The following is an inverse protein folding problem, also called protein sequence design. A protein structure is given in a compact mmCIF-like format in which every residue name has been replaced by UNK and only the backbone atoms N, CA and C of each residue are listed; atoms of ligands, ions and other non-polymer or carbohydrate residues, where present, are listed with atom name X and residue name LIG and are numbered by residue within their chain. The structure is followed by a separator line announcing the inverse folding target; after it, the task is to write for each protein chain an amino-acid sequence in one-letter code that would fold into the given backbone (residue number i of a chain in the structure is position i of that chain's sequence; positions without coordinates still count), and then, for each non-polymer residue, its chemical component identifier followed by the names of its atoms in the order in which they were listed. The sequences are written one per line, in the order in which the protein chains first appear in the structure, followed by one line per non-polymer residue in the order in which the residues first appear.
data_IF_984978631850
#
_entry.id   IF_984978631850
#
_cell.length_a   1.000
_cell.length_b   1.000
_cell.length_c   1.000
_cell.angle_alpha   90.00
_cell.angle_beta   90.00
_cell.angle_gamma   90.00
#
_symmetry.space_group_name_H-M   'P 1'
#
loop_
_entity.id
_entity.type
_entity.pdbx_description
1 polymer ?
#
# COMPACT_ATOMS: atom_id res chain seq x y z
N UNK A 1 11.87 16.91 2.84
CA UNK A 1 10.92 16.94 3.81
C UNK A 1 10.05 15.49 3.38
N UNK A 2 9.94 14.99 4.48
CA UNK A 2 8.68 13.80 4.59
C UNK A 2 7.25 14.38 4.84
N UNK A 3 7.12 14.13 3.86
CA UNK A 3 5.27 15.25 3.95
C UNK A 3 4.33 14.08 4.36
N UNK A 4 4.05 14.18 5.18
CA UNK A 4 2.87 12.76 6.30
C UNK A 4 1.66 13.08 4.93
N UNK A 5 1.18 12.15 4.44
CA UNK A 5 -0.11 11.78 3.39
C UNK A 5 -1.16 11.33 4.33
N UNK A 6 -2.23 11.86 4.07
CA UNK A 6 -3.74 10.63 4.82
C UNK A 6 -4.52 10.15 3.83
N UNK A 7 -4.79 9.25 4.64
CA UNK A 7 -5.81 8.24 3.19
C UNK A 7 -7.05 9.08 2.69
N UNK A 8 -7.50 9.10 1.41
CA UNK A 8 -7.70 9.93 0.82
C UNK A 8 -7.20 11.31 0.03
N UNK A 9 -6.02 11.73 0.62
CA UNK A 9 -4.98 12.65 -0.58
C UNK A 9 -4.36 11.73 -1.53
N UNK A 10 -4.45 12.49 -2.70
CA UNK A 10 -3.76 12.14 -4.12
C UNK A 10 -2.47 12.90 -3.54
N UNK A 11 -0.99 12.30 -4.31
CA UNK A 11 -0.08 12.90 -3.95
C UNK A 11 0.50 12.70 -5.82
N UNK A 12 1.68 13.79 -6.64
CA UNK A 12 1.94 13.55 -7.64
C UNK A 12 3.33 13.63 -7.72
N UNK A 13 4.41 12.23 -8.29
CA UNK A 13 5.67 12.38 -8.14
C UNK A 13 5.83 11.74 -9.05
N UNK A 14 7.40 11.91 -9.73
CA UNK A 14 8.11 11.56 -11.21
C UNK A 14 6.72 10.51 -12.31
N UNK A 15 5.85 11.58 -12.57
CA UNK A 15 4.95 11.29 -13.66
C UNK A 15 3.86 10.62 -12.95
N UNK A 16 3.27 9.97 -11.99
CA UNK A 16 2.51 9.27 -11.12
C UNK A 16 1.65 10.36 -10.00
N UNK A 17 0.35 9.94 -10.63
CA UNK A 17 -0.51 10.58 -9.29
C UNK A 17 -1.61 9.52 -8.42
N UNK A 18 -0.68 9.40 -7.22
CA UNK A 18 -1.23 8.16 -6.28
C UNK A 18 -2.13 8.62 -5.62
N UNK A 19 -3.55 7.84 -5.06
CA UNK A 19 -4.92 8.20 -3.65
C UNK A 19 -3.82 6.87 -2.92
N UNK A 20 -4.49 6.89 -1.56
CA UNK A 20 -4.71 6.05 -1.12
C UNK A 20 -6.22 5.96 -0.61
N UNK A 21 -7.17 5.38 -1.51
CA UNK A 21 -8.31 5.71 -1.32
C UNK A 21 -9.05 4.65 0.28
N UNK A 22 -8.49 3.99 0.76
CA UNK A 22 -8.89 3.33 1.77
C UNK A 22 -7.91 2.10 2.54
N UNK A 23 -7.92 2.26 3.94
CA UNK A 23 -7.29 1.08 4.64
C UNK A 23 -8.02 0.61 5.37
N UNK A 24 -8.24 -1.12 5.12
CA UNK A 24 -9.15 -2.18 6.20
C UNK A 24 -8.90 -2.94 6.12
N UNK A 25 -8.86 -3.68 7.71
CA UNK A 25 -8.73 -4.87 8.24
C UNK A 25 -9.43 -6.13 7.33
N UNK A 26 -8.34 -7.10 6.97
CA UNK A 26 -9.10 -8.26 6.56
C UNK A 26 -9.64 -9.25 7.15
N UNK A 27 -10.30 -9.89 7.37
CA UNK A 27 -10.67 -10.81 8.14
C UNK A 27 -10.52 -12.37 7.12
N UNK A 28 -9.28 -13.35 8.02
CA UNK A 28 -8.99 -14.01 7.59
C UNK A 28 -10.67 -15.24 7.28
N UNK A 29 -10.57 -15.94 6.02
CA UNK A 29 -11.71 -16.57 5.45
C UNK A 29 -11.49 -18.40 5.41
N UNK A 30 -10.26 -18.29 6.03
CA UNK A 30 -10.06 -19.78 6.61
C UNK A 30 -9.17 -19.50 7.73
N UNK A 31 -8.82 -21.09 8.23
CA UNK A 31 -7.76 -20.75 8.99
C UNK A 31 -6.55 -20.98 8.23
N UNK A 32 -5.92 -21.17 7.07
CA UNK A 32 -4.91 -21.77 6.51
C UNK A 32 -3.98 -20.38 5.82
N UNK A 33 -5.58 -19.26 5.71
CA UNK A 33 -4.92 -17.58 5.60
C UNK A 33 -4.65 -16.53 6.68
N UNK A 34 -4.72 -17.06 8.23
CA UNK A 34 -4.58 -16.68 9.15
C UNK A 34 -3.18 -16.11 9.28
N UNK A 35 -3.17 -14.15 9.84
CA UNK A 35 -1.71 -13.62 9.49
C UNK A 35 -1.34 -14.48 11.01
N UNK A 36 0.11 -14.63 11.10
CA UNK A 36 0.83 -14.85 12.19
C UNK A 36 0.36 -14.14 13.48
N UNK A 37 0.77 -15.29 14.37
CA UNK A 37 0.28 -14.48 15.91
C UNK A 37 0.85 -13.29 16.23
N UNK A 38 0.40 -12.46 16.57
CA UNK A 38 -0.13 -11.36 17.15
C UNK A 38 0.21 -10.29 15.65
N UNK A 39 -0.48 -10.37 14.23
CA UNK A 39 -0.43 -9.98 13.25
C UNK A 39 -1.71 -9.46 12.94
N UNK A 40 -2.40 -8.81 11.94
CA UNK A 40 -3.74 -8.63 11.09
C UNK A 40 -3.01 -8.40 9.65
N UNK A 41 -4.01 -8.95 9.16
CA UNK A 41 -4.32 -8.44 7.62
C UNK A 41 -5.03 -7.15 7.57
N UNK A 42 -3.80 -6.62 6.53
CA UNK A 42 -4.53 -5.01 6.45
C UNK A 42 -4.61 -4.63 4.53
N UNK A 43 -5.60 -4.46 4.14
CA UNK A 43 -5.42 -4.03 2.33
C UNK A 43 -5.77 -2.49 2.17
N UNK A 44 -5.15 -1.91 1.66
CA UNK A 44 -5.15 -0.78 0.78
C UNK A 44 -5.00 -0.72 -0.14
N UNK A 45 -6.77 0.33 -0.22
CA UNK A 45 -6.82 0.56 -1.84
C UNK A 45 -6.41 1.59 -2.15
N UNK A 46 -5.74 1.52 -3.39
CA UNK A 46 -4.60 2.39 -4.32
C UNK A 46 -5.05 2.53 -5.36
N UNK A 47 -5.12 3.94 -5.53
CA UNK A 47 -5.44 4.29 -7.65
C UNK A 47 -3.65 5.03 -7.72
N UNK A 48 -3.36 4.75 -9.11
CA UNK A 48 -2.05 4.73 -9.66
C UNK A 48 -2.45 5.55 -11.31
N UNK A 49 -2.58 6.63 -11.22
CA UNK A 49 -2.88 7.03 -12.84
C UNK A 49 -1.38 7.88 -13.07
N UNK A 50 -0.74 7.12 -14.31
CA UNK A 50 0.36 7.59 -15.12
C UNK A 50 0.00 9.35 -15.81
N UNK A 51 0.63 9.83 -15.55
CA UNK A 51 0.69 11.40 -16.04
C UNK A 51 1.62 11.52 -16.92
N UNK A 52 2.33 10.89 -17.24
CA UNK A 52 3.53 11.05 -17.73
C UNK A 52 3.43 11.03 -19.15
N UNK A 53 4.81 10.47 -20.49
CA UNK A 53 4.47 10.50 -21.74
C UNK A 53 4.60 8.78 -22.30
N UNK A 54 5.08 8.35 -20.75
CA UNK A 54 5.89 6.99 -21.24
C UNK A 54 5.02 5.85 -20.60
N UNK A 55 4.92 4.21 -21.25
CA UNK A 55 4.47 3.29 -20.40
C UNK A 55 5.38 3.53 -19.05
N UNK A 56 4.67 2.81 -18.38
CA UNK A 56 4.74 2.47 -16.65
C UNK A 56 4.49 0.89 -16.28
N UNK A 57 5.45 0.09 -15.56
CA UNK A 57 5.56 -0.94 -15.15
C UNK A 57 5.52 -0.66 -14.17
N UNK A 58 4.56 -1.01 -13.26
CA UNK A 58 3.69 -1.11 -11.66
C UNK A 58 3.69 -2.47 -11.27
N UNK A 59 4.57 -2.62 -10.11
CA UNK A 59 4.74 -3.79 -9.46
C UNK A 59 4.28 -3.98 -7.64
N UNK A 60 3.16 -4.49 -7.70
CA UNK A 60 2.68 -4.22 -5.92
C UNK A 60 3.59 -4.47 -4.91
N UNK A 61 4.73 -5.76 -5.54
CA UNK A 61 5.21 -6.31 -4.37
C UNK A 61 6.67 -5.48 -4.03
N UNK A 62 6.93 -4.57 -5.24
CA UNK A 62 8.55 -3.87 -5.15
C UNK A 62 8.23 -2.47 -4.94
N UNK A 63 7.08 -2.09 -5.47
CA UNK A 63 6.58 -0.87 -5.49
C UNK A 63 6.43 -0.18 -3.93
N UNK A 64 5.62 -1.01 -3.23
CA UNK A 64 5.23 -0.83 -1.84
C UNK A 64 5.46 -1.42 -0.20
N UNK A 65 5.99 -0.24 0.21
CA UNK A 65 6.32 -1.18 1.77
C UNK A 65 5.22 -0.87 2.91
N UNK A 66 4.82 -1.37 3.60
CA UNK A 66 4.00 -1.01 4.81
C UNK A 66 5.17 -0.75 6.07
N UNK A 67 5.30 0.41 6.89
CA UNK A 67 5.47 0.64 8.48
C UNK A 67 5.05 0.83 9.10
N UNK A 68 4.92 -0.13 10.42
CA UNK A 68 4.25 0.12 11.60
C UNK A 68 5.48 1.53 12.23
N UNK A 69 4.60 2.35 13.20
CA UNK A 69 5.40 3.29 14.13
C UNK A 69 6.89 3.04 14.83
N UNK A 70 7.42 2.20 14.78
CA UNK A 70 8.53 2.42 14.78
C UNK A 70 9.61 1.49 13.76
N UNK A 71 8.88 1.83 12.40
CA UNK A 71 9.81 1.81 11.17
C UNK A 71 9.62 0.40 10.78
N UNK A 72 9.04 -0.91 11.40
CA UNK A 72 9.39 -1.87 10.78
C UNK A 72 8.55 -2.23 9.60
N UNK A 73 9.22 -3.12 8.52
CA UNK A 73 8.54 -3.23 7.72
C UNK A 73 8.02 -4.89 7.32
N UNK A 74 6.94 -4.64 6.26
CA UNK A 74 5.77 -5.83 6.73
C UNK A 74 6.03 -6.37 4.93
N UNK A 75 6.12 -7.55 4.35
CA UNK A 75 6.07 -7.59 2.95
C UNK A 75 4.47 -8.20 2.62
N UNK A 76 4.22 -7.58 1.41
CA UNK A 76 3.17 -8.01 0.65
C UNK A 76 2.75 -9.53 0.63
N UNK A 77 1.75 -10.07 1.42
CA UNK A 77 1.59 -11.80 0.83
C UNK A 77 0.58 -11.31 -0.35
N UNK A 78 0.75 -12.63 -1.45
CA UNK A 78 0.30 -12.70 -2.61
C UNK A 78 -0.87 -13.72 -2.63
#
# INVERSE_FOLDING_TARGET
ENKELKVGDTFEQDGFKVTVNKVREVKPTNDLLKPAEGNKWVAADVTIENTGNEDATISSALGFKLLDKDGRSFDMAI
#
